data_IF_207269090737
#
_entry.id   IF_207269090737
#
_cell.length_a   1.000
_cell.length_b   1.000
_cell.length_c   1.000
_cell.angle_alpha   90.00
_cell.angle_beta   90.00
_cell.angle_gamma   90.00
#
_symmetry.space_group_name_H-M   'P 1'
#
loop_
_entity.id
_entity.type
_entity.pdbx_description
1 polymer ?
#
# COMPACT_ATOMS: atom_id res chain seq x y z
N UNK A 1 -5.61 2.23 11.67
CA UNK A 1 -5.02 1.38 10.66
C UNK A 1 -4.27 0.10 12.12
N UNK A 2 -4.89 -0.87 11.37
CA UNK A 2 -4.57 -2.20 11.91
C UNK A 2 -3.38 -3.26 11.41
N UNK A 3 -2.30 -3.91 12.24
CA UNK A 3 -1.37 -4.27 11.82
C UNK A 3 -1.23 -5.54 11.89
N UNK A 4 -0.10 -7.09 11.56
CA UNK A 4 0.27 -7.86 12.29
C UNK A 4 1.72 -8.14 11.58
N UNK A 5 1.63 -8.32 10.66
CA UNK A 5 3.22 -9.18 9.89
C UNK A 5 4.12 -8.53 9.87
N UNK A 6 3.96 -7.11 9.15
CA UNK A 6 4.71 -5.94 9.03
C UNK A 6 5.94 -6.24 8.15
N UNK A 7 5.26 -7.55 7.56
CA UNK A 7 6.12 -7.72 6.49
C UNK A 7 5.84 -8.00 4.55
N UNK A 8 4.64 -7.63 4.58
CA UNK A 8 3.94 -7.24 3.23
C UNK A 8 2.98 -8.67 2.70
N UNK A 9 2.99 -9.76 3.78
CA UNK A 9 2.26 -10.88 3.57
C UNK A 9 0.96 -11.27 3.58
N UNK A 10 0.85 -10.47 4.71
CA UNK A 10 -1.07 -11.02 5.44
C UNK A 10 -2.06 -9.43 5.51
N UNK A 11 -1.54 -8.94 4.38
CA UNK A 11 -2.51 -8.05 4.50
C UNK A 11 -3.56 -6.98 4.83
N UNK A 12 -3.67 -6.98 5.98
CA UNK A 12 -4.20 -5.94 7.58
C UNK A 12 -3.67 -4.71 7.33
N UNK A 13 -2.76 -4.45 6.80
CA UNK A 13 -2.69 -3.02 6.82
C UNK A 13 -2.94 -2.01 5.22
N UNK A 14 -3.67 -2.87 4.23
CA UNK A 14 -4.33 -2.27 3.50
C UNK A 14 -4.80 -0.84 3.37
N UNK A 15 -4.54 0.42 2.72
CA UNK A 15 -5.03 1.35 2.98
C UNK A 15 -4.80 2.26 1.24
N UNK A 16 -6.08 2.75 0.60
CA UNK A 16 -6.30 3.41 -0.16
C UNK A 16 -5.26 4.78 -0.58
N UNK A 17 -4.73 5.23 -1.58
CA UNK A 17 -3.86 6.03 -1.81
C UNK A 17 -4.97 7.32 -2.21
N UNK A 18 -5.28 8.34 -2.11
CA UNK A 18 -5.95 9.96 -2.98
C UNK A 18 -5.44 10.45 -4.01
N UNK A 19 -3.56 10.34 -3.92
CA UNK A 19 -2.70 10.45 -4.61
C UNK A 19 -1.23 10.41 -4.63
N UNK A 20 -0.30 10.15 -5.22
CA UNK A 20 0.92 9.84 -5.85
C UNK A 20 1.29 8.91 -6.03
N UNK A 21 2.35 8.50 -6.13
CA UNK A 21 2.63 6.93 -6.98
C UNK A 21 3.03 5.99 -5.78
N UNK A 22 2.89 5.34 -6.21
CA UNK A 22 3.02 3.54 -4.99
C UNK A 22 4.52 2.76 -5.45
N UNK A 23 5.39 2.34 -4.93
CA UNK A 23 6.43 2.08 -4.65
C UNK A 23 6.03 0.56 -3.93
N UNK A 24 5.45 -0.54 -4.58
CA UNK A 24 5.02 -1.74 -4.06
C UNK A 24 6.17 -2.80 -3.98
N UNK A 25 6.17 -3.02 -2.27
CA UNK A 25 7.04 -4.18 -2.24
C UNK A 25 6.82 -5.34 -1.46
N UNK A 26 5.27 -6.00 -2.10
CA UNK A 26 4.30 -6.92 -1.65
C UNK A 26 4.44 -7.03 -2.51
N UNK A 27 3.81 -8.50 -2.27
CA UNK A 27 3.91 -9.61 -3.83
C UNK A 27 2.59 -10.41 -3.45
N UNK A 28 1.36 -9.65 -2.61
CA UNK A 28 0.39 -10.05 -2.51
C UNK A 28 -1.27 -9.19 -3.29
N UNK A 29 -0.67 -7.98 -3.33
CA UNK A 29 -2.01 -7.30 -4.46
C UNK A 29 -1.73 -7.86 -5.77
N UNK A 30 -3.32 -7.97 -6.13
CA UNK A 30 -3.36 -8.39 -7.31
C UNK A 30 -3.01 -6.78 -8.08
N UNK A 31 -3.38 -7.07 -9.33
CA UNK A 31 -3.21 -5.82 -10.36
C UNK A 31 -4.25 -4.79 -9.79
N UNK A 32 -5.45 -5.05 -10.41
CA UNK A 32 -6.56 -3.82 -9.99
C UNK A 32 -6.58 -3.39 -8.77
N UNK A 33 -5.75 -4.02 -7.49
CA UNK A 33 -5.88 -3.56 -6.11
C UNK A 33 -4.81 -2.71 -6.62
N UNK A 34 -3.35 -3.07 -7.11
CA UNK A 34 -2.90 -2.07 -7.49
C UNK A 34 -3.05 -0.59 -7.95
N UNK A 35 -3.89 -0.93 -9.30
CA UNK A 35 -4.37 0.07 -9.93
C UNK A 35 -5.50 0.84 -9.28
N UNK A 36 -6.32 0.55 -8.58
CA UNK A 36 -7.08 1.32 -7.58
C UNK A 36 -6.17 2.02 -6.39
N UNK A 37 -5.29 1.81 -6.60
CA UNK A 37 -3.92 2.89 -5.48
C UNK A 37 -4.37 1.81 -4.42
N UNK A 38 -4.05 0.68 -3.52
CA UNK A 38 -4.28 0.42 -2.30
C UNK A 38 -2.72 -0.16 -2.46
N UNK A 39 -2.42 0.33 -1.34
CA UNK A 39 -1.07 -0.41 -0.80
C UNK A 39 -1.12 -0.89 0.54
N UNK A 40 0.15 -1.43 0.98
CA UNK A 40 0.37 -2.10 2.36
C UNK A 40 1.52 -1.47 2.98
N UNK A 41 1.11 -0.28 3.87
CA UNK A 41 1.62 0.60 4.70
C UNK A 41 2.67 0.39 5.11
N UNK A 42 2.83 -1.11 5.47
CA UNK A 42 4.10 -1.58 6.72
C UNK A 42 5.43 -1.75 5.35
N UNK A 43 5.15 -2.04 4.20
CA UNK A 43 6.09 -2.40 3.52
C UNK A 43 6.37 -1.67 1.99
N UNK A 44 5.26 -0.90 1.67
CA UNK A 44 4.89 -0.34 0.07
C UNK A 44 5.61 1.22 0.73
N UNK A 45 5.92 2.10 -0.51
CA UNK A 45 6.65 3.40 -0.10
C UNK A 45 6.25 4.41 -0.82
N UNK A 46 6.41 5.80 -1.59
CA UNK A 46 6.05 6.72 -2.16
C UNK A 46 7.49 6.74 -3.09
N UNK A 47 6.89 6.09 -4.94
CA UNK A 47 7.91 5.67 -5.69
C UNK A 47 8.52 7.61 -6.04
N UNK A 48 8.21 8.27 -5.23
CA UNK A 48 9.01 9.53 -5.51
C UNK A 48 7.62 10.92 -5.15
N UNK A 49 8.43 11.65 -4.68
CA UNK A 49 7.19 12.73 -3.89
C UNK A 49 6.35 12.60 -2.37
N UNK A 50 5.04 12.90 -2.85
CA UNK A 50 3.72 12.69 -1.68
C UNK A 50 2.91 11.88 -1.86
N UNK A 51 2.77 10.93 -0.88
CA UNK A 51 1.49 9.92 -0.81
C UNK A 51 0.40 11.01 -0.49
N UNK A 52 -0.63 11.44 -0.77
CA UNK A 52 -1.78 11.38 0.33
C UNK A 52 -2.88 9.82 0.31
N UNK A 53 -3.38 9.35 1.83
CA UNK A 53 -3.92 8.71 2.35
C UNK A 53 -5.36 9.08 2.51
N UNK A 54 -5.87 7.97 2.30
CA UNK A 54 -7.69 7.91 3.01
C UNK A 54 -7.32 6.95 4.18
N UNK A 55 -7.99 8.09 5.72
CA UNK A 55 -7.17 7.21 7.04
C UNK A 55 -8.25 7.48 7.83
#
# INVERSE_FOLDING_TARGET
MPYSCQQGFCGTCKVRTLSGDIDHRDNILTEPEREAGTMLTCVSRSAGGNLTLDL
#
